data_IF_229520316526
#
_entry.id   IF_229520316526
#
_cell.length_a   1.000
_cell.length_b   1.000
_cell.length_c   1.000
_cell.angle_alpha   90.00
_cell.angle_beta   90.00
_cell.angle_gamma   90.00
#
_symmetry.space_group_name_H-M   'P 1'
#
loop_
_entity.id
_entity.type
_entity.pdbx_description
1 polymer ?
#
# COMPACT_ATOMS: atom_id res chain seq x y z
N UNK A 1 11.10 -18.77 -6.29
CA UNK A 1 9.90 -18.40 -6.16
C UNK A 1 9.23 -18.73 -7.42
N UNK A 2 8.44 -19.44 -7.83
CA UNK A 2 7.86 -19.80 -9.38
C UNK A 2 6.51 -18.81 -9.68
N UNK A 3 6.62 -17.97 -10.52
CA UNK A 3 5.11 -17.48 -10.83
C UNK A 3 3.96 -18.10 -11.50
N UNK A 4 2.82 -17.72 -10.73
CA UNK A 4 1.58 -18.53 -11.54
C UNK A 4 1.41 -17.66 -12.85
N UNK A 5 1.17 -18.39 -13.52
CA UNK A 5 0.30 -17.94 -15.11
C UNK A 5 -1.48 -17.22 -14.64
N UNK A 6 -1.52 -16.42 -14.79
CA UNK A 6 -3.24 -16.20 -15.07
C UNK A 6 -3.28 -15.81 -16.17
N UNK A 7 -4.21 -16.05 -16.84
CA UNK A 7 -4.26 -15.52 -18.53
C UNK A 7 -5.83 -15.11 -18.62
N UNK A 8 -6.62 -15.36 -17.58
CA UNK A 8 -8.06 -14.51 -17.80
C UNK A 8 -8.15 -13.75 -16.91
N UNK A 9 -8.66 -12.62 -17.12
CA UNK A 9 -9.07 -11.21 -15.81
C UNK A 9 -10.06 -11.99 -14.99
N UNK A 10 -11.03 -13.37 -15.14
CA UNK A 10 -12.13 -13.74 -14.18
C UNK A 10 -11.34 -14.72 -13.52
N UNK A 11 -10.20 -14.80 -13.57
CA UNK A 11 -9.67 -15.49 -12.79
C UNK A 11 -9.67 -15.63 -11.14
N UNK A 12 -10.11 -16.58 -10.17
CA UNK A 12 -10.53 -16.80 -8.86
C UNK A 12 -9.49 -16.24 -7.86
N UNK A 13 -8.16 -16.17 -8.11
CA UNK A 13 -7.43 -15.93 -8.08
C UNK A 13 -6.68 -14.36 -7.34
N UNK A 14 -6.71 -14.14 -8.56
CA UNK A 14 -6.89 -12.81 -8.76
C UNK A 14 -8.07 -11.43 -8.46
N UNK A 15 -9.10 -11.98 -7.81
CA UNK A 15 -10.60 -11.33 -7.82
C UNK A 15 -10.40 -10.23 -6.82
N UNK A 16 -9.24 -10.07 -5.95
CA UNK A 16 -9.15 -9.46 -4.71
C UNK A 16 -8.33 -8.15 -5.86
N UNK A 17 -8.04 -8.12 -7.16
CA UNK A 17 -7.69 -7.08 -7.43
C UNK A 17 -8.78 -6.07 -8.48
N UNK A 18 -9.66 -6.84 -8.48
CA UNK A 18 -10.72 -6.77 -9.39
C UNK A 18 -12.06 -5.98 -8.79
N UNK A 19 -12.43 -4.58 -9.40
CA UNK A 19 -13.89 -4.04 -8.55
C UNK A 19 -14.40 -3.87 -7.56
N UNK A 20 -12.82 -3.82 -6.41
CA UNK A 20 -13.24 -4.03 -5.11
C UNK A 20 -13.52 -2.19 -4.59
N UNK A 21 -14.58 -1.53 -4.62
CA UNK A 21 -14.75 -0.52 -3.87
C UNK A 21 -13.35 -0.71 -2.80
N UNK A 22 -12.22 0.66 -2.55
CA UNK A 22 -11.55 0.74 -2.27
C UNK A 22 -11.95 0.65 -0.81
N UNK A 23 -12.92 1.77 -0.50
CA UNK A 23 -13.57 1.53 0.93
C UNK A 23 -13.94 0.67 1.37
N UNK A 24 -14.10 -0.75 0.84
CA UNK A 24 -14.41 -1.70 1.57
C UNK A 24 -13.20 -2.84 1.57
N UNK A 25 -12.28 -2.43 0.67
CA UNK A 25 -10.97 -3.05 0.81
C UNK A 25 -10.17 -2.96 2.09
N UNK A 26 -10.36 -1.33 1.98
CA UNK A 26 -9.57 -0.82 3.41
C UNK A 26 -10.34 -0.39 4.69
N UNK A 27 -11.89 -0.26 4.89
CA UNK A 27 -12.35 -0.36 6.07
C UNK A 27 -12.70 -2.07 6.62
N UNK A 28 -13.23 -2.59 5.82
CA UNK A 28 -13.61 -4.01 6.17
C UNK A 28 -13.03 -5.09 6.53
N UNK A 29 -11.76 -5.75 5.35
CA UNK A 29 -10.89 -6.11 4.79
C UNK A 29 -9.49 -5.85 5.59
N UNK A 30 -9.39 -5.10 5.76
CA UNK A 30 -7.71 -4.38 6.64
C UNK A 30 -6.62 -4.37 5.44
N UNK A 31 -7.36 -4.26 4.06
CA UNK A 31 -6.27 -4.83 3.04
C UNK A 31 -6.12 -3.04 2.11
N UNK A 32 -5.20 -3.18 1.09
CA UNK A 32 -4.92 -2.50 -0.04
C UNK A 32 -4.64 -2.27 -0.97
N UNK A 33 -4.31 -1.80 -2.15
CA UNK A 33 -4.05 -2.25 -3.51
C UNK A 33 -2.72 -0.99 -3.52
N UNK A 34 -1.42 -1.47 -3.54
CA UNK A 34 -0.43 -0.97 -3.89
C UNK A 34 0.10 -0.96 -5.36
N UNK A 35 0.09 0.25 -6.20
CA UNK A 35 0.30 -0.09 -7.76
C UNK A 35 1.83 0.63 -7.23
N UNK A 36 2.51 0.08 -8.56
CA UNK A 36 3.77 -0.18 -9.21
C UNK A 36 5.00 0.27 -8.36
N UNK A 37 6.20 -0.05 -9.12
CA UNK A 37 7.25 -0.76 -8.65
C UNK A 37 7.89 -0.05 -7.32
N UNK A 38 8.17 1.31 -7.10
CA UNK A 38 8.39 1.33 -5.80
C UNK A 38 7.78 1.50 -5.01
N UNK A 39 6.58 1.21 -4.91
CA UNK A 39 5.32 0.78 -3.48
C UNK A 39 5.84 -0.25 -3.49
N UNK A 40 5.91 -1.59 -4.36
CA UNK A 40 5.93 -2.35 -4.23
C UNK A 40 7.50 -3.00 -3.58
N UNK A 41 8.57 -1.96 -3.67
CA UNK A 41 9.63 -2.07 -3.06
C UNK A 41 9.88 -1.67 -1.71
N UNK A 42 8.73 -1.05 -1.56
CA UNK A 42 8.65 -0.14 -0.23
C UNK A 42 7.96 -1.46 0.86
N UNK A 43 6.54 -2.16 0.10
CA UNK A 43 5.96 -2.90 0.60
C UNK A 43 6.72 -4.56 1.08
N UNK A 44 7.87 -4.66 0.10
CA UNK A 44 8.56 -5.52 0.41
C UNK A 44 9.70 -5.76 1.05
N UNK A 45 9.90 -4.24 1.51
CA UNK A 45 11.10 -3.96 2.58
C UNK A 45 10.59 -4.16 4.17
N UNK A 46 11.78 -4.58 4.85
CA UNK A 46 11.66 -4.80 6.26
C UNK A 46 11.28 -3.28 6.59
N UNK A 47 12.04 -1.93 5.96
CA UNK A 47 11.01 -0.87 6.45
C UNK A 47 9.52 -1.05 6.72
N UNK A 48 8.54 -1.65 5.96
CA UNK A 48 7.31 -1.67 5.80
C UNK A 48 6.56 -2.02 7.12
N UNK A 49 5.75 -1.80 7.65
CA UNK A 49 4.60 -1.86 8.66
C UNK A 49 3.60 -2.65 8.04
N UNK A 50 3.18 -3.13 6.92
CA UNK A 50 2.16 -3.40 6.13
C UNK A 50 3.12 -5.11 5.69
N UNK A 51 2.00 -6.14 5.84
CA UNK A 51 2.34 -7.22 5.16
C UNK A 51 2.03 -7.44 3.91
N UNK A 52 2.78 -7.79 2.41
CA UNK A 52 2.27 -8.41 1.64
C UNK A 52 1.65 -9.48 1.55
N UNK A 53 0.07 -9.54 0.66
CA UNK A 53 -0.36 -10.75 1.06
C UNK A 53 -0.19 -11.48 -0.79
N UNK A 54 -0.43 -10.58 -1.93
CA UNK A 54 -0.71 -11.26 -2.97
C UNK A 54 -0.05 -9.89 -4.06
N UNK A 55 0.87 -10.46 -5.18
CA UNK A 55 1.16 -9.66 -5.65
C UNK A 55 0.40 -10.02 -7.68
N UNK A 56 0.36 -9.15 -8.45
CA UNK A 56 0.16 -9.28 -10.35
C UNK A 56 0.58 -8.28 -10.80
N UNK A 57 1.55 -9.00 -11.49
CA UNK A 57 2.57 -8.35 -12.60
C UNK A 57 2.39 -8.55 -13.87
N UNK A 58 2.90 -8.00 -14.51
CA UNK A 58 3.07 -8.16 -16.22
C UNK A 58 4.16 -8.73 -16.56
N UNK A 59 3.88 -10.04 -17.18
CA UNK A 59 5.15 -10.68 -17.58
C UNK A 59 6.38 -10.27 -17.62
N UNK A 60 6.55 -9.42 -18.21
CA UNK A 60 7.26 -8.25 -18.96
C UNK A 60 8.06 -7.67 -18.14
N UNK A 61 7.26 -7.48 -16.87
CA UNK A 61 8.27 -6.73 -15.88
C UNK A 61 8.76 -8.40 -14.82
N UNK A 62 9.04 -9.35 -14.99
CA UNK A 62 9.04 -10.10 -13.99
C UNK A 62 10.97 -9.82 -14.07
N UNK A 63 11.45 -10.52 -14.99
CA UNK A 63 12.88 -9.99 -14.99
C UNK A 63 13.47 -9.28 -14.04
N UNK A 64 12.73 -7.75 -14.12
CA UNK A 64 13.89 -6.24 -13.58
C UNK A 64 13.10 -6.29 -12.02
N UNK A 65 12.35 -7.21 -11.93
CA UNK A 65 12.03 -7.19 -10.58
C UNK A 65 12.17 -8.73 -9.48
N UNK A 66 12.72 -9.52 -10.07
CA UNK A 66 13.30 -10.79 -9.69
C UNK A 66 13.66 -10.57 -7.94
N UNK A 67 14.91 -9.86 -7.98
CA UNK A 67 15.48 -9.76 -6.41
C UNK A 67 13.98 -8.98 -5.15
N UNK A 68 13.13 -8.26 -5.68
CA UNK A 68 12.40 -7.71 -4.93
C UNK A 68 11.15 -8.90 -4.91
N UNK A 69 10.95 -9.70 -5.83
CA UNK A 69 9.87 -10.57 -5.84
C UNK A 69 10.35 -12.05 -5.04
N UNK A 70 11.65 -12.39 -5.26
CA UNK A 70 12.70 -13.46 -4.22
C UNK A 70 12.53 -13.16 -2.74
N UNK A 71 12.25 -11.95 -2.33
CA UNK A 71 12.42 -11.61 -0.70
C UNK A 71 10.93 -10.99 -0.66
N UNK A 72 10.11 -11.64 -1.05
CA UNK A 72 8.48 -11.65 -0.39
C UNK A 72 8.88 -13.30 0.30
N UNK A 73 7.84 -12.76 1.85
CA UNK A 73 7.62 -14.17 2.12
C UNK A 73 7.22 -15.58 1.14
N UNK A 74 7.46 -16.39 1.75
CA UNK A 74 7.08 -17.57 0.26
C UNK A 74 5.44 -18.05 0.27
N UNK A 75 4.80 -17.53 1.52
CA UNK A 75 3.50 -17.66 1.64
C UNK A 75 2.68 -16.82 0.45
N UNK A 76 3.52 -15.73 -0.15
CA UNK A 76 3.06 -14.44 -0.47
C UNK A 76 2.83 -14.86 -2.17
N UNK A 77 1.65 -15.31 -2.87
CA UNK A 77 1.59 -15.80 -4.27
C UNK A 77 2.00 -14.64 -5.30
N UNK A 78 2.83 -14.63 -6.27
CA UNK A 78 3.13 -13.54 -7.52
C UNK A 78 2.42 -14.55 -8.93
N UNK A 79 1.07 -13.74 -9.27
CA UNK A 79 0.32 -14.47 -10.02
C UNK A 79 0.73 -13.30 -11.52
N UNK A 80 1.49 -13.39 -12.54
CA UNK A 80 1.80 -13.30 -13.69
C UNK A 80 1.34 -13.47 -14.96
N UNK A 81 0.98 -12.11 -15.62
CA UNK A 81 -0.17 -11.90 -16.63
C UNK A 81 0.25 -11.19 -17.69
N UNK A 82 -0.56 -11.41 -19.11
CA UNK A 82 -0.12 -10.65 -19.91
C UNK A 82 -1.16 -9.36 -19.57
N UNK A 83 -0.86 -7.94 -20.37
CA UNK A 83 -0.60 -6.86 -20.05
C UNK A 83 -2.41 -6.68 -20.30
N UNK A 84 -2.69 -6.52 -21.19
CA UNK A 84 -4.19 -6.64 -21.16
C UNK A 84 -5.34 -7.33 -20.66
N UNK A 85 -4.64 -8.35 -19.68
CA UNK A 85 -5.48 -8.77 -18.72
C UNK A 85 -5.66 -7.85 -17.18
N UNK A 86 -4.20 -7.48 -17.35
CA UNK A 86 -3.72 -6.27 -15.78
C UNK A 86 -4.77 -5.09 -16.36
N UNK A 87 -4.81 -4.80 -17.46
CA UNK A 87 -5.56 -4.06 -18.32
C UNK A 87 -7.21 -4.13 -17.41
N UNK A 88 -7.97 -4.84 -18.18
CA UNK A 88 -8.91 -5.32 -17.65
C UNK A 88 -9.48 -5.90 -15.73
N UNK A 89 -8.30 -6.33 -15.51
CA UNK A 89 -8.53 -6.42 -14.11
C UNK A 89 -8.58 -5.04 -13.21
N UNK A 90 -8.12 -3.93 -13.55
CA UNK A 90 -7.73 -2.76 -13.07
C UNK A 90 -8.67 -1.48 -13.48
N UNK A 91 -9.57 -1.89 -14.76
CA UNK A 91 -10.40 -1.27 -15.21
C UNK A 91 -9.84 0.14 -16.07
N UNK A 92 -8.52 0.03 -16.00
CA UNK A 92 -7.49 0.84 -17.11
C UNK A 92 -6.38 0.39 -17.39
N UNK A 93 -5.78 1.19 -18.63
CA UNK A 93 -4.39 1.27 -18.78
C UNK A 93 -3.34 1.27 -18.03
N UNK A 94 -3.20 -0.02 -17.37
CA UNK A 94 -1.98 -0.22 -16.33
C UNK A 94 -0.80 -0.24 -16.56
N UNK A 95 -0.23 1.26 -17.49
CA UNK A 95 0.99 1.60 -17.98
C UNK A 95 2.19 0.80 -16.96
N UNK A 96 1.98 0.95 -15.50
CA UNK A 96 3.23 -0.25 -14.38
C UNK A 96 3.46 -1.43 -14.22
N UNK A 97 2.14 -1.93 -15.18
CA UNK A 97 2.06 -3.12 -14.66
C UNK A 97 2.43 -4.11 -13.80
N UNK A 98 1.90 -3.64 -12.50
CA UNK A 98 2.44 -4.13 -10.80
C UNK A 98 1.30 -3.78 -10.24
N UNK A 99 0.58 -4.65 -9.73
CA UNK A 99 -0.30 -4.67 -8.49
C UNK A 99 0.35 -5.28 -7.71
N UNK A 100 0.18 -4.73 -6.22
CA UNK A 100 0.10 -5.91 -5.09
C UNK A 100 -0.73 -5.69 -3.72
N UNK A 101 -1.12 -6.65 -3.31
CA UNK A 101 -2.04 -6.67 -2.52
C UNK A 101 -1.45 -6.41 -1.38
N UNK A 102 -2.00 -5.79 -0.13
CA UNK A 102 -1.22 -5.39 1.31
C UNK A 102 -1.91 -5.52 2.24
N UNK A 103 -1.67 -5.92 3.55
CA UNK A 103 -2.55 -5.44 4.52
C UNK A 103 -1.92 -4.74 5.58
N UNK A 104 -3.07 -3.89 5.85
CA UNK A 104 -2.92 -3.28 7.10
C UNK A 104 -2.18 -3.55 8.45
N UNK A 105 -1.05 -2.43 9.27
CA UNK A 105 -1.05 -3.25 10.25
C UNK A 105 -2.28 -2.51 11.48
N UNK A 106 -2.05 -3.61 12.55
CA UNK A 106 -2.89 -3.32 13.55
C UNK A 106 -3.11 -1.91 13.98
N UNK A 107 -4.40 -1.13 14.15
CA UNK A 107 -4.64 0.19 14.51
C UNK A 107 -3.68 0.35 16.34
N UNK A 108 -2.51 1.17 16.12
CA UNK A 108 -2.69 1.66 17.80
C UNK A 108 -3.26 3.00 17.70
N UNK A 109 -3.61 3.17 19.08
CA UNK A 109 -4.06 4.09 19.81
C UNK A 109 -3.08 5.26 19.75
N UNK A 110 -3.72 6.77 20.28
CA UNK A 110 -3.64 7.92 19.40
C UNK A 110 -2.00 7.91 20.63
N UNK A 111 -2.82 7.68 21.89
CA UNK A 111 -1.44 7.40 22.80
C UNK A 111 -1.01 6.82 23.53
N UNK A 112 -1.12 5.50 23.10
CA UNK A 112 0.12 4.41 23.06
C UNK A 112 1.51 5.26 22.13
N UNK A 113 0.51 5.46 20.87
CA UNK A 113 1.87 5.72 19.86
C UNK A 113 2.75 7.11 19.91
N UNK A 114 1.66 7.94 20.82
CA UNK A 114 2.85 8.96 21.80
C UNK A 114 3.66 8.54 22.34
N UNK A 115 3.23 7.94 23.60
CA UNK A 115 3.76 7.72 24.52
C UNK A 115 5.52 6.55 24.36
N UNK A 116 5.46 5.85 23.02
CA UNK A 116 6.17 5.49 22.47
C UNK A 116 7.11 6.10 21.78
N UNK A 117 7.23 7.39 21.20
CA UNK A 117 7.94 8.35 20.56
C UNK A 117 9.10 8.86 21.30
N UNK A 118 10.14 9.16 20.79
CA UNK A 118 11.07 9.37 21.83
C UNK A 118 11.16 11.08 22.44
N UNK A 119 12.06 11.54 23.50
CA UNK A 119 11.85 12.54 23.83
C UNK A 119 11.74 14.06 22.76
N UNK A 120 12.49 14.11 22.05
CA UNK A 120 12.45 15.26 20.98
C UNK A 120 12.09 14.75 19.57
N UNK A 121 11.14 14.00 19.65
CA UNK A 121 10.98 13.72 18.33
C UNK A 121 9.54 14.58 17.71
N UNK A 122 10.01 14.90 16.72
CA UNK A 122 9.16 15.55 15.51
C UNK A 122 7.86 14.30 14.88
N UNK A 123 6.65 14.98 15.22
CA UNK A 123 5.42 14.24 14.99
C UNK A 123 4.21 15.34 14.46
N UNK A 124 3.89 14.87 12.95
CA UNK A 124 2.77 15.56 12.16
C UNK A 124 1.37 15.25 12.80
N UNK A 125 0.26 16.43 13.39
CA UNK A 125 -1.13 16.53 13.65
C UNK A 125 -1.49 17.02 12.19
N UNK A 126 -2.37 15.87 11.55
CA UNK A 126 -3.45 16.37 10.75
C UNK A 126 -5.10 16.37 10.93
N UNK A 127 -5.27 17.30 10.60
CA UNK A 127 -7.01 17.62 10.83
C UNK A 127 -7.83 17.97 9.39
N UNK A 128 -8.95 17.31 9.31
CA UNK A 128 -9.30 17.82 7.59
C UNK A 128 -9.06 17.45 6.73
N UNK A 129 -7.91 16.20 6.54
CA UNK A 129 -7.43 16.04 5.20
C UNK A 129 -8.49 14.92 4.55
N UNK A 130 -9.35 15.82 3.63
CA UNK A 130 -10.23 14.89 2.35
C UNK A 130 -9.58 14.37 1.61
N UNK A 131 -8.85 15.11 1.35
CA UNK A 131 -7.78 14.53 -0.50
C UNK A 131 -7.15 13.74 -0.28
N UNK A 132 -7.03 12.50 -1.26
CA UNK A 132 -5.75 11.36 -1.20
C UNK A 132 -4.55 11.88 -1.93
N UNK A 133 -4.30 13.25 -2.65
CA UNK A 133 -3.47 13.41 -3.12
C UNK A 133 -2.64 14.74 -2.32
N UNK A 134 -3.63 15.04 -0.86
CA UNK A 134 -2.75 15.97 -0.26
C UNK A 134 -2.39 14.69 1.13
N UNK A 135 -3.21 13.90 1.26
CA UNK A 135 -3.15 12.90 1.94
C UNK A 135 -1.65 11.91 1.74
N UNK A 136 -1.36 11.90 0.67
CA UNK A 136 0.01 11.05 0.41
C UNK A 136 1.05 11.93 -0.04
N UNK A 137 0.56 13.44 0.09
CA UNK A 137 1.66 14.32 0.10
C UNK A 137 2.47 14.86 1.55
N UNK A 138 1.18 14.81 2.10
CA UNK A 138 1.42 14.62 3.81
C UNK A 138 2.64 13.55 4.42
N UNK A 139 2.45 12.38 4.14
CA UNK A 139 3.18 11.40 4.58
C UNK A 139 4.10 11.52 3.55
N UNK A 140 4.29 11.67 2.61
CA UNK A 140 5.66 11.92 1.49
C UNK A 140 6.67 12.52 2.72
N UNK A 141 6.11 14.22 2.43
CA UNK A 141 7.00 15.26 3.18
C UNK A 141 7.29 14.83 4.90
N UNK A 142 6.09 14.26 5.45
CA UNK A 142 6.90 13.64 6.85
C UNK A 142 7.48 12.71 6.59
N UNK A 143 7.63 11.82 6.00
CA UNK A 143 9.09 10.80 5.91
C UNK A 143 10.14 11.03 5.42
N UNK A 144 10.35 12.63 4.50
CA UNK A 144 11.50 12.89 4.13
C UNK A 144 12.02 14.23 5.46
N UNK A 145 10.96 14.51 6.19
CA UNK A 145 11.54 15.58 7.24
C UNK A 145 12.00 14.83 8.19
N UNK A 146 11.69 13.55 7.91
CA UNK A 146 11.95 12.41 9.36
C UNK A 146 11.38 12.86 10.55
N UNK A 147 9.81 13.01 10.89
CA UNK A 147 8.81 12.84 11.30
C UNK A 147 8.55 11.43 11.97
N UNK A 148 8.35 11.22 13.33
CA UNK A 148 8.56 10.12 13.83
C UNK A 148 7.29 9.22 13.98
N UNK A 149 6.57 9.99 13.34
CA UNK A 149 4.47 9.85 13.36
C UNK A 149 4.08 10.36 12.90
N UNK A 150 2.95 9.98 12.35
CA UNK A 150 1.36 10.81 11.45
C UNK A 150 0.00 10.34 12.09
N UNK A 151 -0.68 11.80 13.06
CA UNK A 151 -1.87 11.43 13.76
C UNK A 151 -3.05 12.09 12.80
N UNK A 152 -3.92 11.25 12.72
CA UNK A 152 -4.99 11.92 12.00
C UNK A 152 -6.29 12.12 12.73
N UNK A 153 -6.71 12.94 12.50
CA UNK A 153 -8.64 13.13 13.10
C UNK A 153 -9.46 12.08 12.20
N UNK A 154 -10.36 12.22 13.02
CA UNK A 154 -11.81 11.63 12.25
C UNK A 154 -12.15 11.70 10.71
N UNK A 155 -12.08 13.24 10.59
CA UNK A 155 -12.46 13.53 9.48
C UNK A 155 -11.23 13.36 8.44
N UNK A 156 -10.38 13.04 8.54
CA UNK A 156 -9.01 12.35 7.53
C UNK A 156 -9.84 11.22 6.84
N UNK A 157 -9.00 11.44 5.77
CA UNK A 157 -9.36 10.05 4.53
C UNK A 157 -8.16 9.29 4.88
N UNK A 158 -8.72 7.88 4.49
CA UNK A 158 -8.12 7.04 4.62
C UNK A 158 -6.66 7.00 4.09
N UNK A 159 -5.60 6.95 4.60
CA UNK A 159 -4.70 6.95 3.83
C UNK A 159 -4.08 6.08 3.13
N UNK A 160 -4.76 4.68 3.37
CA UNK A 160 -4.16 3.38 2.61
C UNK A 160 -5.35 3.31 1.15
N UNK A 161 -5.93 4.42 0.74
CA UNK A 161 -6.22 4.51 -0.30
C UNK A 161 -5.23 4.22 -1.54
N UNK A 162 -5.49 3.90 -2.72
CA UNK A 162 -4.41 3.38 -3.59
C UNK A 162 -3.43 4.48 -3.90
N UNK A 163 -4.37 5.97 -4.20
CA UNK A 163 -4.25 7.01 -4.66
C UNK A 163 -3.31 7.82 -4.04
N UNK A 164 -3.69 7.40 -2.52
CA UNK A 164 -2.62 8.33 -1.51
C UNK A 164 -1.29 7.63 -1.27
N UNK A 165 -1.38 6.43 -1.31
CA UNK A 165 0.01 5.45 -1.54
C UNK A 165 0.95 5.50 -2.24
N UNK A 166 0.24 5.77 -3.92
CA UNK A 166 0.91 6.14 -4.94
C UNK A 166 1.81 7.49 -4.96
N UNK A 167 1.42 8.77 -4.33
CA UNK A 167 1.44 10.14 -3.89
C UNK A 167 2.28 9.88 -2.94
N UNK A 168 2.42 9.28 -1.95
CA UNK A 168 3.23 9.34 -0.80
C UNK A 168 4.21 8.51 -1.39
N UNK A 169 4.13 8.04 -2.65
CA UNK A 169 5.79 6.87 -3.18
C UNK A 169 5.91 5.80 -2.16
N UNK A 170 4.94 5.20 -1.42
CA UNK A 170 5.36 4.55 -0.33
C UNK A 170 5.42 4.83 1.04
N UNK A 171 5.52 6.16 1.38
CA UNK A 171 6.11 6.11 3.02
C UNK A 171 4.69 6.29 3.98
N UNK A 172 3.35 6.37 3.20
CA UNK A 172 2.03 5.36 4.25
C UNK A 172 2.18 3.75 4.86
N UNK A 173 3.27 3.33 3.66
CA UNK A 173 3.23 1.91 4.59
C UNK A 173 4.69 1.38 5.52
N UNK A 174 4.80 2.91 5.52
CA UNK A 174 6.70 2.58 6.43
C UNK A 174 6.24 3.73 7.43
N UNK A 175 5.55 4.74 7.52
CA UNK A 175 5.55 5.77 8.81
C UNK A 175 4.43 5.33 9.65
N UNK A 176 5.24 5.34 10.88
CA UNK A 176 3.63 5.00 12.44
C UNK A 176 2.77 6.11 11.79
N UNK A 177 1.71 5.61 12.42
CA UNK A 177 0.44 6.52 12.24
C UNK A 177 -0.26 6.20 13.14
N UNK A 178 -1.42 7.05 14.35
CA UNK A 178 -2.65 6.62 14.46
C UNK A 178 -3.77 7.76 13.82
N UNK A 179 -4.70 7.12 13.51
CA UNK A 179 -5.95 7.40 13.27
C UNK A 179 -7.61 8.02 14.34
N UNK A 180 -7.74 8.57 14.23
CA UNK A 180 -9.13 8.48 15.26
C UNK A 180 -8.93 9.57 16.06
N UNK A 181 -7.91 10.79 16.13
CA UNK A 181 -8.22 11.37 17.25
C UNK A 181 -9.23 12.65 17.17
N UNK A 182 -9.68 13.01 17.84
CA UNK A 182 -10.92 13.68 18.49
C UNK A 182 -10.32 15.53 18.23
#
# INVERSE_FOLDING_TARGET
MTPIPVLHPDDPRIAAFRDVKERDLTGRQGLFVAEGEVVLRVLASEASRCAPVSVLIAEKRLAGLRQVLEGLPDDVPVHAAPQDVLNAVAGFDLHRGILALGRKPEPVAPDVLLDSLPEHAVAVVASGIGNHDNMGGLFRNAAAFGAAAVFLDRTCCDPFYRKAIRVSVGAVLRTPMAAGLD
#
